data_IF_041821012378
#
_entry.id   IF_041821012378
#
_cell.length_a   1.000
_cell.length_b   1.000
_cell.length_c   1.000
_cell.angle_alpha   90.00
_cell.angle_beta   90.00
_cell.angle_gamma   90.00
#
_symmetry.space_group_name_H-M   'P 1'
#
loop_
_entity.id
_entity.type
_entity.pdbx_description
1 polymer ?
#
# COMPACT_ATOMS: atom_id res chain seq x y z
N UNK A 1 13.96 7.62 25.90
CA UNK A 1 13.56 6.48 25.34
C UNK A 1 12.85 6.99 24.04
N UNK A 2 13.18 7.16 22.64
CA UNK A 2 12.22 8.07 21.62
C UNK A 2 11.50 7.21 21.21
N UNK A 3 10.13 7.47 21.47
CA UNK A 3 8.46 6.62 21.37
C UNK A 3 8.61 7.69 19.94
N UNK A 4 9.87 7.51 19.18
CA UNK A 4 9.01 7.35 17.45
C UNK A 4 8.34 6.77 17.36
N UNK A 5 7.01 6.73 16.93
CA UNK A 5 6.04 5.80 16.50
C UNK A 5 6.44 4.94 14.88
N UNK A 6 7.13 4.00 14.80
CA UNK A 6 7.16 3.36 14.13
C UNK A 6 6.28 2.36 13.24
N UNK A 7 4.85 3.31 13.24
CA UNK A 7 3.86 2.21 12.38
C UNK A 7 3.30 2.94 11.16
N UNK A 8 4.36 3.20 10.71
CA UNK A 8 4.29 3.66 9.43
C UNK A 8 5.76 3.25 8.53
N UNK A 9 4.85 2.52 7.37
CA UNK A 9 6.13 1.83 6.08
C UNK A 9 7.24 2.97 6.17
N UNK A 10 8.62 2.71 6.53
CA UNK A 10 9.66 3.17 6.35
C UNK A 10 9.70 4.22 5.38
N UNK A 11 8.63 4.74 4.17
CA UNK A 11 8.13 5.52 3.10
C UNK A 11 8.40 6.99 3.65
N UNK A 12 9.63 7.40 3.87
CA UNK A 12 9.49 8.74 3.40
C UNK A 12 9.30 9.43 2.16
N UNK A 13 7.93 10.55 2.01
CA UNK A 13 7.38 11.53 0.82
C UNK A 13 8.28 12.23 0.66
N UNK A 14 9.58 12.39 0.41
CA UNK A 14 10.77 13.31 0.25
C UNK A 14 10.78 13.74 -1.28
N UNK A 15 10.25 12.57 -2.49
CA UNK A 15 10.51 12.54 -3.64
C UNK A 15 9.11 12.74 -4.18
N UNK A 16 8.80 13.12 -5.19
CA UNK A 16 7.22 13.55 -6.09
C UNK A 16 6.96 12.04 -7.06
N UNK A 17 7.99 11.60 -6.94
CA UNK A 17 7.64 9.75 -7.64
C UNK A 17 6.76 9.09 -6.28
N UNK A 18 7.56 9.34 -5.28
CA UNK A 18 7.00 8.45 -4.31
C UNK A 18 5.41 8.82 -3.88
N UNK A 19 4.46 9.59 -4.43
CA UNK A 19 3.53 9.62 -4.44
C UNK A 19 2.71 8.63 -5.17
N UNK A 20 3.77 7.86 -6.11
CA UNK A 20 3.28 6.74 -6.83
C UNK A 20 2.82 5.37 -5.88
N UNK A 21 3.27 5.59 -4.59
CA UNK A 21 3.21 4.27 -3.27
C UNK A 21 2.05 4.82 -2.28
N UNK A 22 1.26 5.86 -2.39
CA UNK A 22 0.25 6.26 -1.96
C UNK A 22 -0.46 5.05 -1.82
N UNK A 23 -1.42 4.83 -3.07
CA UNK A 23 -2.43 3.43 -2.74
C UNK A 23 -1.87 2.27 -2.36
N UNK A 24 -0.83 1.59 -2.35
CA UNK A 24 -0.50 0.45 -1.27
C UNK A 24 -0.14 1.19 -0.12
N UNK A 25 0.05 2.31 0.84
CA UNK A 25 -0.07 2.34 1.50
C UNK A 25 -1.40 2.53 2.19
N UNK A 26 -2.09 3.15 1.75
CA UNK A 26 -4.01 3.22 1.90
C UNK A 26 -4.25 1.73 1.78
N UNK A 27 -3.74 1.20 1.12
CA UNK A 27 -4.57 -0.31 0.82
C UNK A 27 -4.14 -1.18 2.29
N UNK A 28 -2.51 -0.90 2.51
CA UNK A 28 -2.26 -1.64 4.07
C UNK A 28 -2.55 -0.91 5.04
N UNK A 29 -3.13 0.19 4.91
CA UNK A 29 -3.08 0.96 6.46
C UNK A 29 -4.87 0.39 6.48
N UNK A 30 -5.82 0.42 5.18
CA UNK A 30 -6.95 -0.75 5.41
C UNK A 30 -7.13 -2.04 6.25
N UNK A 31 -6.03 -2.86 5.10
CA UNK A 31 -5.89 -4.22 5.78
C UNK A 31 -5.57 -4.19 7.34
N UNK A 32 -4.62 -3.25 7.48
CA UNK A 32 -4.79 -3.21 9.02
C UNK A 32 -5.07 -2.67 10.27
N UNK A 33 -6.42 -1.82 9.72
CA UNK A 33 -7.77 -1.61 10.34
C UNK A 33 -8.36 -2.94 10.41
N UNK A 34 -8.94 -3.67 9.62
CA UNK A 34 -9.79 -4.64 9.24
C UNK A 34 -9.14 -5.62 10.26
N UNK A 35 -9.94 -6.08 11.82
CA UNK A 35 -9.52 -6.74 12.46
C UNK A 35 -9.74 -8.18 12.13
N UNK A 36 -8.46 -8.70 12.22
CA UNK A 36 -8.80 -10.09 11.27
C UNK A 36 -7.96 -10.95 12.60
N UNK A 37 -7.64 -12.29 12.74
CA UNK A 37 -6.63 -13.18 13.44
C UNK A 37 -5.20 -13.06 13.29
N UNK A 38 -4.93 -12.90 12.42
CA UNK A 38 -4.06 -11.95 11.78
C UNK A 38 -2.96 -10.84 12.06
N UNK A 39 -3.50 -9.84 12.95
CA UNK A 39 -3.10 -8.96 12.95
C UNK A 39 -1.71 -8.27 13.26
N UNK A 40 -1.04 -9.31 14.14
CA UNK A 40 0.62 -9.00 13.67
C UNK A 40 1.14 -9.19 12.90
N UNK A 41 0.44 -10.33 11.60
CA UNK A 41 0.96 -10.52 10.09
C UNK A 41 0.88 -9.25 9.77
N UNK A 42 -0.47 -8.82 9.67
CA UNK A 42 -0.92 -7.34 8.98
C UNK A 42 0.31 -6.46 9.27
N UNK A 43 0.21 -5.87 10.46
CA UNK A 43 1.32 -4.99 11.17
C UNK A 43 2.81 -5.46 10.68
N UNK A 44 3.12 -6.57 10.50
CA UNK A 44 4.78 -6.54 9.78
C UNK A 44 4.60 -6.39 8.11
N UNK A 45 3.71 -6.57 7.49
CA UNK A 45 3.47 -6.24 6.21
C UNK A 45 3.12 -4.93 6.17
N UNK A 46 2.24 -3.68 6.71
CA UNK A 46 2.27 -2.58 7.04
C UNK A 46 3.42 -1.85 7.03
N UNK A 47 4.38 -2.39 7.72
CA UNK A 47 5.94 -2.18 7.90
C UNK A 47 7.16 -2.30 7.02
N UNK A 48 6.28 -2.76 5.80
CA UNK A 48 7.39 -3.00 4.94
C UNK A 48 7.14 -2.66 4.44
N UNK A 49 8.57 -1.48 3.00
CA UNK A 49 8.54 -0.94 2.57
C UNK A 49 8.41 -1.68 1.24
N UNK A 50 8.48 -2.99 1.22
CA UNK A 50 8.41 -3.60 -0.32
C UNK A 50 6.88 -4.20 -0.35
N UNK A 51 6.18 -4.38 0.84
CA UNK A 51 4.81 -4.78 0.46
C UNK A 51 4.12 -3.19 -0.05
N UNK A 52 4.46 -2.70 0.80
CA UNK A 52 3.73 -1.41 0.18
C UNK A 52 3.76 -0.81 -1.29
N UNK A 53 5.33 -1.42 -2.07
CA UNK A 53 5.35 -1.50 -3.47
C UNK A 53 4.70 -2.12 -4.06
N UNK A 54 4.29 -3.63 -3.76
CA UNK A 54 4.12 -4.72 -4.07
C UNK A 54 2.57 -3.87 -4.14
N UNK A 55 1.69 -3.85 -3.40
CA UNK A 55 0.54 -3.02 -3.40
C UNK A 55 -0.07 -2.34 -4.52
N UNK A 56 1.29 -1.02 -4.26
CA UNK A 56 1.19 0.07 -5.44
C UNK A 56 1.24 -0.55 -6.21
N UNK A 57 1.63 -1.50 -7.38
CA UNK A 57 2.05 -2.18 -8.51
C UNK A 57 0.77 -3.19 -8.87
N UNK A 58 0.51 -3.82 -7.44
CA UNK A 58 -1.00 -4.60 -7.80
C UNK A 58 -2.53 -3.29 -8.08
N UNK A 59 -2.32 -2.38 -7.42
CA UNK A 59 -3.05 -1.42 -7.53
C UNK A 59 -2.83 -0.75 -9.35
N UNK A 60 -2.12 -0.42 -9.69
CA UNK A 60 -2.06 0.11 -10.67
C UNK A 60 -2.27 -1.03 -11.99
N UNK A 61 -1.70 -2.06 -11.94
CA UNK A 61 -2.15 -3.44 -13.10
C UNK A 61 -3.40 -3.39 -13.05
N UNK A 62 -4.11 -3.48 -11.99
CA UNK A 62 -5.60 -3.94 -11.63
C UNK A 62 -6.13 -2.44 -12.69
N UNK A 63 -5.97 -1.20 -12.04
CA UNK A 63 -6.71 -0.31 -12.55
C UNK A 63 -6.38 0.14 -14.28
N UNK A 64 -5.10 -0.74 -14.63
CA UNK A 64 -4.80 -0.48 -16.12
C UNK A 64 -5.74 -1.81 -16.65
N UNK A 65 -5.74 -3.02 -16.14
CA UNK A 65 -6.53 -3.80 -16.95
C UNK A 65 -8.13 -3.46 -16.59
N UNK A 66 -8.65 -2.90 -15.69
CA UNK A 66 -9.86 -2.35 -15.76
C UNK A 66 -10.26 -1.53 -16.87
N UNK A 67 -8.93 -0.32 -17.10
CA UNK A 67 -9.35 0.81 -18.15
C UNK A 67 -9.22 0.32 -19.34
N UNK A 68 -8.59 -0.74 -19.46
CA UNK A 68 -7.99 -1.28 -20.94
C UNK A 68 -9.49 -2.35 -21.40
N UNK A 69 -10.22 -3.20 -20.15
CA UNK A 69 -11.26 -3.49 -20.36
C UNK A 69 -12.46 -2.91 -21.07
N UNK A 70 -12.55 -1.38 -20.19
CA UNK A 70 -13.85 -0.79 -20.75
C UNK A 70 -13.37 -0.13 -22.29
N UNK A 71 -12.25 0.48 -22.57
CA UNK A 71 -11.71 1.09 -23.84
C UNK A 71 -12.27 -0.26 -24.70
N UNK A 72 -11.83 -1.57 -24.70
CA UNK A 72 -12.12 -2.57 -25.56
C UNK A 72 -13.51 -3.12 -25.54
N UNK A 73 -14.44 -2.91 -24.75
CA UNK A 73 -15.70 -3.30 -24.67
C UNK A 73 -16.72 -1.69 -25.06
N UNK A 74 -15.27 -0.70 -25.66
CA UNK A 74 -16.72 -0.02 -25.99
C UNK A 74 -16.36 0.09 -27.85
#
# INVERSE_FOLDING_TARGET
>A
MRWKRDNLAGIKFDRPWKWLLLPGVILLWLEFMIPSKKIIVSARRARSPLMTTVYSIAFYAVGLFILASVIAGQ
#
